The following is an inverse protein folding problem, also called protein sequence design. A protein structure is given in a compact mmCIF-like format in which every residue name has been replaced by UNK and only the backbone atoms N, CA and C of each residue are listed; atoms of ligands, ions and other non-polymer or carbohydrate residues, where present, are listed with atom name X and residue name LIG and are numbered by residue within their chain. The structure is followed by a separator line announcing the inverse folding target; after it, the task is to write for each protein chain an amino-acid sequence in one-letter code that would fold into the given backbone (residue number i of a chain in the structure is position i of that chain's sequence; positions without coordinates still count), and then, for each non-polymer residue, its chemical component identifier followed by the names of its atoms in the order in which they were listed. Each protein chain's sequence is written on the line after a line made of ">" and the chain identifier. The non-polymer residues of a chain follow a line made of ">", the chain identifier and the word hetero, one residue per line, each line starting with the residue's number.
data_IF_775223974466
#
_entry.id   IF_775223974466
#
_cell.length_a   1.000
_cell.length_b   1.000
_cell.length_c   1.000
_cell.angle_alpha   90.00
_cell.angle_beta   90.00
_cell.angle_gamma   90.00
#
_symmetry.space_group_name_H-M   'P 1'
#
loop_
_entity.id
_entity.type
_entity.pdbx_description
1 polymer ?
#
# COMPACT_ATOMS: atom_id res chain seq x y z
N UNK A 1 -25.66 -6.34 -2.99
CA UNK A 1 -24.70 -6.70 -3.64
C UNK A 1 -24.02 -5.33 -4.91
N UNK A 2 -23.13 -4.79 -4.23
CA UNK A 2 -22.47 -4.14 -5.70
C UNK A 2 -21.74 -4.86 -6.58
N UNK A 3 -21.77 -5.18 -7.70
CA UNK A 3 -21.26 -5.81 -8.52
C UNK A 3 -19.93 -5.75 -8.69
N UNK A 4 -18.97 -6.63 -8.23
CA UNK A 4 -17.55 -6.19 -8.25
C UNK A 4 -16.99 -5.92 -9.39
N UNK A 5 -16.17 -4.66 -9.33
CA UNK A 5 -15.65 -3.63 -10.32
C UNK A 5 -15.58 -4.39 -11.78
N UNK A 6 -15.00 -5.39 -11.28
CA UNK A 6 -14.61 -6.93 -12.97
C UNK A 6 -16.00 -6.69 -13.63
N UNK A 7 -17.25 -7.01 -13.33
CA UNK A 7 -17.95 -7.24 -14.19
C UNK A 7 -18.75 -6.07 -14.97
N UNK A 8 -18.12 -5.04 -14.59
CA UNK A 8 -18.18 -4.09 -15.44
C UNK A 8 -17.77 -4.66 -17.28
N UNK A 9 -16.34 -4.95 -16.81
CA UNK A 9 -15.78 -4.89 -17.88
C UNK A 9 -16.14 -6.08 -19.10
N UNK A 10 -16.67 -7.02 -18.12
CA UNK A 10 -17.57 -8.49 -18.71
C UNK A 10 -18.18 -8.18 -19.47
N UNK A 11 -19.44 -7.33 -18.89
CA UNK A 11 -20.49 -7.16 -19.53
C UNK A 11 -20.71 -5.96 -20.52
N UNK A 12 -21.16 -5.76 -21.71
CA UNK A 12 -20.99 -5.27 -22.90
C UNK A 12 -21.13 -3.38 -22.81
N UNK A 13 -20.82 -3.06 -21.31
CA UNK A 13 -20.72 -1.49 -21.04
C UNK A 13 -19.57 -0.75 -22.14
N UNK A 14 -19.79 0.50 -22.59
CA UNK A 14 -18.77 1.14 -23.30
C UNK A 14 -17.81 2.22 -22.44
N UNK A 15 -16.90 1.90 -21.67
CA UNK A 15 -15.95 2.57 -20.81
C UNK A 15 -15.06 3.13 -21.94
N UNK A 16 -14.69 4.63 -20.78
CA UNK A 16 -13.68 5.33 -21.25
C UNK A 16 -14.10 6.21 -22.57
N UNK A 17 -14.91 6.91 -22.65
CA UNK A 17 -15.38 7.73 -23.82
C UNK A 17 -14.03 8.95 -24.23
N UNK A 18 -13.92 8.49 -25.74
CA UNK A 18 -12.75 9.62 -26.34
C UNK A 18 -13.52 10.36 -27.22
N UNK A 19 -13.36 11.87 -26.91
CA UNK A 19 -13.64 12.63 -27.65
C UNK A 19 -12.52 14.29 -27.30
N UNK A 20 -12.34 15.33 -27.70
CA UNK A 20 -11.61 16.31 -27.53
C UNK A 20 -12.11 17.21 -26.54
N UNK A 21 -13.34 17.08 -25.77
CA UNK A 21 -13.85 17.87 -24.53
C UNK A 21 -13.80 16.44 -23.52
N UNK A 22 -13.26 15.41 -23.32
CA UNK A 22 -13.09 14.64 -22.47
C UNK A 22 -11.63 14.83 -22.04
N UNK A 23 -10.64 14.61 -20.68
CA UNK A 23 -9.70 14.63 -19.93
C UNK A 23 -9.94 13.63 -19.01
N UNK A 24 -8.92 12.60 -18.70
CA UNK A 24 -8.71 11.76 -17.87
C UNK A 24 -7.28 12.23 -17.25
N UNK A 25 -7.88 12.46 -15.52
CA UNK A 25 -6.77 12.96 -14.90
C UNK A 25 -6.76 11.80 -13.95
N UNK A 26 -5.81 11.67 -13.39
CA UNK A 26 -4.52 10.65 -12.80
C UNK A 26 -4.28 11.43 -11.89
N UNK A 27 -3.69 10.69 -10.38
CA UNK A 27 -3.58 11.02 -9.41
C UNK A 27 -1.97 10.48 -9.10
N UNK A 28 -1.72 9.31 -10.00
CA UNK A 28 -0.21 8.66 -10.24
C UNK A 28 0.07 8.78 -11.86
N UNK A 29 1.15 8.16 -11.83
CA UNK A 29 2.04 8.09 -13.12
C UNK A 29 1.66 6.53 -14.11
N UNK A 30 1.70 5.59 -13.14
CA UNK A 30 1.63 4.34 -13.12
C UNK A 30 0.12 4.00 -13.73
N UNK A 31 -0.83 4.88 -13.21
CA UNK A 31 -2.21 4.53 -13.61
C UNK A 31 -2.60 5.03 -14.68
N UNK A 32 -2.17 6.30 -15.08
CA UNK A 32 -1.69 6.96 -16.68
C UNK A 32 -1.61 6.22 -17.52
N UNK A 33 -0.58 4.96 -17.11
CA UNK A 33 0.24 4.97 -17.96
C UNK A 33 -0.47 3.74 -18.68
N UNK A 34 -1.01 2.60 -17.61
CA UNK A 34 -2.08 1.76 -18.20
C UNK A 34 -3.10 1.96 -19.02
N UNK A 35 -3.36 3.41 -18.69
CA UNK A 35 -4.57 3.62 -19.73
C UNK A 35 -3.97 4.04 -21.03
N UNK A 36 -2.85 4.79 -20.76
CA UNK A 36 -2.53 5.05 -22.44
C UNK A 36 -1.97 3.55 -23.46
N UNK A 37 -1.35 2.85 -22.53
CA UNK A 37 -1.04 1.18 -22.84
C UNK A 37 -2.24 1.07 -23.22
N UNK A 38 -3.35 1.47 -22.73
CA UNK A 38 -4.95 0.55 -22.88
C UNK A 38 -5.24 1.22 -24.48
N UNK A 39 -5.15 2.18 -24.89
CA UNK A 39 -5.03 2.83 -26.15
C UNK A 39 -5.71 4.30 -25.72
N UNK A 40 -5.76 4.93 -24.40
CA UNK A 40 -6.36 6.61 -24.16
C UNK A 40 -5.65 7.45 -24.73
N UNK A 41 -5.73 8.46 -25.74
CA UNK A 41 -4.63 9.21 -26.37
C UNK A 41 -3.73 9.85 -24.90
N UNK A 42 -2.28 9.94 -25.30
CA UNK A 42 -2.04 10.77 -23.89
C UNK A 42 -2.44 12.34 -23.95
N UNK A 43 -2.84 12.78 -25.16
CA UNK A 43 -3.33 14.61 -25.00
C UNK A 43 -4.42 14.11 -24.48
N UNK A 44 -5.30 13.41 -24.13
CA UNK A 44 -6.44 13.21 -23.22
C UNK A 44 -6.20 13.14 -21.54
N UNK A 45 -4.89 12.58 -22.15
CA UNK A 45 -4.60 12.53 -20.06
C UNK A 45 -3.54 13.77 -19.22
N UNK A 46 -3.95 13.56 -18.50
CA UNK A 46 -3.34 14.56 -17.04
C UNK A 46 -2.83 13.91 -15.80
N UNK A 47 -1.81 14.48 -15.23
CA UNK A 47 -1.88 13.75 -14.24
C UNK A 47 -2.03 15.47 -13.10
N UNK A 48 -2.76 14.72 -11.85
CA UNK A 48 -3.07 15.56 -11.09
C UNK A 48 -3.00 14.92 -9.53
N UNK A 49 -1.72 14.62 -8.98
CA UNK A 49 -1.71 14.26 -8.14
C UNK A 49 -2.53 15.50 -6.81
N UNK A 50 -2.99 14.52 -6.06
CA UNK A 50 -3.86 15.10 -4.79
C UNK A 50 -2.87 15.93 -4.17
N UNK A 51 -3.15 16.85 -3.04
CA UNK A 51 -2.85 17.76 -2.40
C UNK A 51 -2.62 17.34 -0.90
N UNK A 52 -1.59 17.29 -0.27
CA UNK A 52 -1.01 17.03 1.01
C UNK A 52 -1.35 18.07 1.75
N UNK A 53 -2.25 17.87 3.16
CA UNK A 53 -1.86 18.49 4.29
C UNK A 53 -1.74 17.92 5.17
N UNK A 54 -0.15 17.86 6.07
CA UNK A 54 -0.04 16.87 7.32
C UNK A 54 -0.66 17.56 8.15
N UNK A 55 -1.52 16.39 8.96
CA UNK A 55 -2.10 16.60 10.29
C UNK A 55 -1.39 17.40 11.34
N UNK A 56 -2.24 18.35 11.80
CA UNK A 56 -1.47 19.53 12.80
C UNK A 56 -1.59 18.95 14.12
N UNK A 57 -0.04 18.37 14.14
CA UNK A 57 0.59 17.65 15.75
C UNK A 57 0.91 18.76 16.23
N UNK A 58 0.39 20.14 16.25
CA UNK A 58 0.85 21.41 17.10
C UNK A 58 0.59 21.69 18.92
N UNK A 59 0.09 20.36 19.48
CA UNK A 59 0.24 20.97 20.57
C UNK A 59 0.40 19.28 21.71
N UNK A 60 0.58 18.43 21.54
CA UNK A 60 1.20 17.42 21.84
C UNK A 60 2.68 17.23 22.06
N UNK A 61 3.27 17.41 23.49
CA UNK A 61 4.79 17.76 23.97
C UNK A 61 4.99 15.88 22.93
N UNK A 62 6.42 16.37 22.47
CA UNK A 62 6.95 14.87 22.19
C UNK A 62 7.42 13.95 23.48
N UNK A 63 7.45 12.69 23.19
CA UNK A 63 7.57 11.74 24.28
C UNK A 63 8.83 12.28 24.90
N UNK A 64 8.72 11.92 26.39
CA UNK A 64 9.80 12.27 27.38
C UNK A 64 11.41 11.15 26.97
N UNK A 65 12.46 12.21 26.94
CA UNK A 65 13.63 11.64 26.62
C UNK A 65 13.80 9.53 27.13
N UNK A 66 14.10 8.99 26.67
CA UNK A 66 13.76 7.58 27.16
C UNK A 66 12.56 6.61 27.20
N UNK A 67 11.57 7.55 26.47
CA UNK A 67 10.60 6.59 26.30
C UNK A 67 10.10 5.80 25.15
N UNK A 68 10.18 4.35 25.43
CA UNK A 68 10.09 3.29 24.25
C UNK A 68 9.29 3.78 23.11
N UNK A 69 10.05 3.23 22.11
CA UNK A 69 9.50 3.98 20.78
C UNK A 69 8.46 3.22 20.41
N UNK A 70 7.41 4.05 20.20
CA UNK A 70 6.33 3.87 19.17
C UNK A 70 6.00 3.84 17.66
N UNK A 71 5.88 2.76 17.13
CA UNK A 71 5.21 2.74 15.90
C UNK A 71 4.22 2.82 15.59
N UNK A 72 3.63 3.80 14.96
CA UNK A 72 2.13 4.06 14.43
C UNK A 72 1.81 3.60 12.86
N UNK A 73 1.11 3.07 12.73
CA UNK A 73 0.63 2.66 11.31
C UNK A 73 -0.99 3.97 11.31
N UNK A 74 -0.89 4.88 10.49
CA UNK A 74 -2.12 5.93 10.73
C UNK A 74 -2.83 5.35 9.77
N UNK A 75 -3.69 4.31 9.56
CA UNK A 75 -4.90 3.63 9.03
C UNK A 75 -5.54 2.88 8.84
N UNK A 76 -6.61 2.28 8.10
CA UNK A 76 -7.73 1.98 8.41
C UNK A 76 -7.09 0.64 8.46
N UNK A 77 -7.52 -0.40 8.99
CA UNK A 77 -7.42 -1.75 9.10
C UNK A 77 -7.65 -2.74 7.73
N UNK A 78 -7.68 -2.42 6.38
CA UNK A 78 -8.33 -2.86 4.97
C UNK A 78 -7.10 -3.98 4.55
N UNK A 79 -7.55 -4.84 3.81
CA UNK A 79 -6.68 -5.81 3.36
C UNK A 79 -5.30 -5.13 2.66
N UNK A 80 -5.67 -4.24 1.41
CA UNK A 80 -4.34 -3.80 0.59
C UNK A 80 -3.59 -3.25 2.03
N UNK A 81 -3.81 -2.73 2.88
CA UNK A 81 -2.57 -2.44 3.97
C UNK A 81 -1.56 -3.76 4.65
N UNK A 82 -2.09 -4.70 4.27
CA UNK A 82 -1.46 -5.56 5.02
C UNK A 82 -1.02 -5.62 6.34
N UNK A 83 -1.93 -5.83 7.24
CA UNK A 83 -1.80 -6.22 8.16
C UNK A 83 -0.88 -7.12 9.04
N UNK A 84 -0.47 -8.17 8.01
CA UNK A 84 -0.40 -9.21 8.49
C UNK A 84 1.70 -9.40 8.35
N UNK A 85 1.97 -7.89 7.86
CA UNK A 85 3.35 -7.47 7.56
C UNK A 85 3.94 -6.45 8.58
N UNK A 86 2.42 -5.76 9.43
CA UNK A 86 2.74 -4.57 10.79
C UNK A 86 2.71 -5.73 11.75
N UNK A 87 2.10 -6.83 11.98
CA UNK A 87 2.42 -7.55 12.90
C UNK A 87 3.61 -8.57 12.79
N UNK A 88 4.07 -9.09 11.49
CA UNK A 88 5.46 -9.65 11.33
C UNK A 88 6.74 -8.98 12.11
N UNK A 89 6.48 -7.86 11.24
CA UNK A 89 7.88 -6.60 12.11
C UNK A 89 7.78 -6.43 13.08
N UNK A 90 6.37 -6.21 13.97
CA UNK A 90 5.79 -5.93 15.70
C UNK A 90 6.80 -7.18 16.17
N UNK A 91 6.71 -8.53 15.93
CA UNK A 91 7.30 -9.48 16.35
C UNK A 91 8.59 -9.68 16.13
N UNK A 92 9.57 -9.10 15.01
CA UNK A 92 10.77 -8.98 15.14
C UNK A 92 11.36 -7.68 15.61
N UNK A 93 10.74 -6.62 16.18
CA UNK A 93 11.37 -5.67 16.87
C UNK A 93 11.84 -6.23 17.88
N UNK A 94 12.77 -5.17 18.81
CA UNK A 94 13.14 -4.73 20.12
C UNK A 94 12.12 -5.09 20.66
N UNK A 95 11.80 -5.73 22.20
CA UNK A 95 10.83 -5.73 22.91
C UNK A 95 10.19 -3.86 23.70
N UNK A 96 11.06 -3.27 23.54
CA UNK A 96 10.98 -1.60 24.43
C UNK A 96 9.56 -1.41 23.54
N UNK A 97 10.27 -1.99 21.81
CA UNK A 97 9.29 -1.05 20.99
C UNK A 97 7.51 -1.15 20.62
N UNK A 98 6.57 -0.46 20.70
CA UNK A 98 5.54 -0.73 20.69
C UNK A 98 4.73 -0.29 19.13
N UNK A 99 3.78 -1.42 18.39
CA UNK A 99 3.33 -0.71 17.57
C UNK A 99 1.78 -0.69 17.56
N UNK A 100 1.42 0.02 16.69
CA UNK A 100 0.36 0.41 16.89
C UNK A 100 -0.94 0.41 15.10
N UNK A 101 -1.77 0.15 15.10
CA UNK A 101 -2.47 0.86 14.06
C UNK A 101 -3.92 1.18 14.28
N UNK A 102 -4.07 2.70 13.43
CA UNK A 102 -4.71 3.79 14.44
C UNK A 102 -6.22 3.50 13.86
N UNK A 103 -6.83 2.50 13.30
CA UNK A 103 -8.65 2.59 12.87
C UNK A 103 -8.64 1.04 12.68
N UNK A 104 -9.98 0.22 13.08
CA UNK A 104 -10.60 -0.78 12.53
C UNK A 104 -11.19 -0.45 11.12
N UNK A 105 -12.04 -1.42 10.48
CA UNK A 105 -12.45 -0.78 9.36
C UNK A 105 -13.99 -0.54 9.53
N UNK A 106 -13.97 0.43 8.85
CA UNK A 106 -15.57 0.63 8.80
C UNK A 106 -16.50 0.09 8.41
N UNK A 107 -16.40 -0.45 6.63
CA UNK A 107 -17.14 -1.10 5.79
C UNK A 107 -16.83 -2.77 6.32
N UNK A 108 -17.93 -3.05 6.50
CA UNK A 108 -18.16 -4.67 7.08
C UNK A 108 -17.80 -5.78 6.27
N UNK A 109 -17.18 -5.57 4.88
CA UNK A 109 -16.71 -6.24 3.96
C UNK A 109 -15.44 -6.50 4.47
N UNK A 110 -14.51 -5.87 5.19
CA UNK A 110 -13.56 -5.86 5.64
C UNK A 110 -13.23 -6.43 7.28
N UNK A 111 -14.28 -6.55 7.46
CA UNK A 111 -14.50 -6.88 9.15
C UNK A 111 -14.05 -7.94 9.44
N UNK A 112 -14.49 -9.24 9.02
CA UNK A 112 -13.86 -10.59 9.32
C UNK A 112 -12.18 -10.47 8.93
N UNK A 113 -11.72 -10.07 7.92
CA UNK A 113 -10.06 -10.47 7.75
C UNK A 113 -9.46 -9.61 9.08
N UNK A 114 -9.89 -8.07 9.50
CA UNK A 114 -9.29 -7.46 10.12
C UNK A 114 -9.76 -8.51 11.60
N UNK A 115 -10.90 -9.16 12.05
CA UNK A 115 -11.31 -9.42 13.04
C UNK A 115 -9.62 -11.16 13.32
N UNK A 116 -9.98 -11.31 11.99
CA UNK A 116 -8.73 -12.90 11.53
C UNK A 116 -7.26 -12.01 12.75
N UNK A 117 -6.78 -11.33 12.02
CA UNK A 117 -5.70 -10.62 12.44
C UNK A 117 -5.60 -10.16 14.33
N UNK A 118 -6.91 -9.43 14.60
CA UNK A 118 -6.73 -9.61 15.85
C UNK A 118 -6.96 -10.89 16.78
N UNK A 119 -7.55 -11.82 15.87
CA UNK A 119 -7.61 -13.36 16.89
C UNK A 119 -6.21 -13.68 16.53
N UNK A 120 -5.34 -13.24 15.93
CA UNK A 120 -3.57 -13.52 15.70
C UNK A 120 -3.15 -13.14 16.46
N UNK A 121 -3.44 -11.86 16.91
CA UNK A 121 -2.45 -11.04 17.35
C UNK A 121 -2.56 -11.40 18.99
N UNK A 122 -3.66 -11.96 19.58
CA UNK A 122 -3.87 -12.31 21.08
C UNK A 122 -3.69 -14.22 21.17
N UNK A 123 -3.60 -14.71 19.80
CA UNK A 123 -3.59 -16.15 19.87
C UNK A 123 -1.98 -16.35 19.76
N UNK A 124 -0.73 -15.41 19.57
CA UNK A 124 1.25 -15.45 19.20
C UNK A 124 1.21 -14.58 20.13
N UNK A 125 0.37 -13.73 20.79
CA UNK A 125 0.73 -12.89 22.04
C UNK A 125 1.97 -12.02 21.16
N UNK A 126 1.67 -11.15 19.86
CA UNK A 126 2.17 -9.93 19.36
C UNK A 126 2.35 -8.56 19.84
N UNK A 127 3.08 -8.17 19.84
CA UNK A 127 3.57 -6.81 20.59
C UNK A 127 2.92 -5.93 19.75
N UNK A 128 1.45 -5.98 19.33
CA UNK A 128 1.27 -4.78 18.57
C UNK A 128 -0.41 -4.28 18.50
N UNK A 129 -0.98 -3.13 19.11
CA UNK A 129 -2.55 -2.55 19.37
C UNK A 129 -3.24 -2.82 17.90
N UNK A 130 -4.18 -3.22 17.35
CA UNK A 130 -5.05 -3.04 16.39
C UNK A 130 -6.08 -2.57 16.57
N UNK A 131 -6.34 -1.24 16.37
CA UNK A 131 -7.64 -0.25 16.11
C UNK A 131 -7.78 0.68 17.39
N UNK A 132 -6.47 1.29 17.72
CA UNK A 132 -6.68 2.44 19.45
C UNK A 132 -7.01 3.35 19.36
N UNK A 133 -7.03 4.39 18.14
CA UNK A 133 -8.01 5.41 18.14
C UNK A 133 -9.82 5.38 18.54
N UNK A 134 -9.60 5.84 19.73
CA UNK A 134 -11.26 5.88 20.26
C UNK A 134 -11.91 4.83 21.29
N UNK A 135 -10.51 3.80 21.17
CA UNK A 135 -10.60 2.92 22.23
C UNK A 135 -9.07 3.01 22.86
N UNK A 136 -8.07 3.08 22.94
CA UNK A 136 -6.75 3.20 23.97
C UNK A 136 -5.89 3.72 23.97
N UNK A 137 -5.66 4.43 24.94
CA UNK A 137 -4.72 6.05 24.85
C UNK A 137 -3.05 5.63 24.25
N UNK A 138 -2.73 6.49 23.83
CA UNK A 138 -1.17 6.41 23.58
C UNK A 138 -0.17 6.20 24.88
N UNK A 139 -0.81 7.11 25.96
CA UNK A 139 -0.24 7.29 26.78
C UNK A 139 -0.73 7.35 28.22
N UNK A 140 -0.42 7.42 29.20
CA UNK A 140 -1.29 7.50 30.71
C UNK A 140 -1.98 8.82 30.71
N UNK A 141 -3.38 9.36 31.13
CA UNK A 141 -3.55 10.66 30.79
C UNK A 141 -4.03 11.36 29.47
N UNK A 142 -3.66 10.92 28.67
CA UNK A 142 -4.10 11.72 26.81
C UNK A 142 -5.18 10.72 26.86
N UNK A 143 -5.91 11.40 25.90
CA UNK A 143 -7.62 10.89 25.05
C UNK A 143 -6.93 9.80 24.09
N UNK A 144 -7.52 8.91 23.81
CA UNK A 144 -7.31 8.14 22.24
C UNK A 144 -7.73 8.41 20.92
N UNK A 145 -7.24 9.78 20.97
CA UNK A 145 -7.61 10.57 19.54
C UNK A 145 -6.20 10.47 18.55
N UNK A 146 -6.64 9.98 17.14
CA UNK A 146 -5.85 10.48 16.36
C UNK A 146 -4.38 11.59 16.43
N UNK A 147 -5.00 12.55 16.99
CA UNK A 147 -3.38 13.35 16.47
C UNK A 147 -3.46 13.01 18.19
N UNK A 148 -2.97 12.80 19.68
CA UNK A 148 -2.22 12.22 20.37
C UNK A 148 -2.08 11.03 20.22
N UNK A 149 -2.07 9.87 19.56
CA UNK A 149 -1.28 9.16 18.40
C UNK A 149 -0.46 9.51 17.22
N UNK A 150 -0.63 10.52 16.75
CA UNK A 150 0.22 11.12 15.45
C UNK A 150 1.46 11.61 16.92
N UNK A 151 1.25 12.27 17.25
CA UNK A 151 1.68 13.00 17.95
C UNK A 151 2.95 12.31 19.05
N UNK A 152 2.53 11.50 19.90
CA UNK A 152 3.04 10.76 20.80
C UNK A 152 4.00 9.60 19.81
N UNK A 153 3.76 9.19 19.10
CA UNK A 153 4.74 8.35 17.70
C UNK A 153 5.63 8.31 17.62
N UNK A 154 6.56 7.99 17.46
CA UNK A 154 8.74 8.23 17.24
C UNK A 154 8.31 8.34 15.87
N UNK A 155 7.82 7.10 15.46
CA UNK A 155 8.21 6.70 14.14
C UNK A 155 6.72 6.03 13.32
N UNK A 156 6.22 6.40 11.58
CA UNK A 156 5.41 6.17 11.42
C UNK A 156 5.92 4.70 10.46
N UNK A 157 4.56 4.16 9.83
CA UNK A 157 4.73 2.97 9.23
C UNK A 157 3.99 2.56 7.92
N UNK A 158 4.35 2.37 7.05
CA UNK A 158 3.47 1.73 5.77
C UNK A 158 4.10 0.28 5.71
N UNK A 159 2.75 -1.13 5.72
CA UNK A 159 2.98 -2.05 5.19
C UNK A 159 2.21 -2.39 4.16
N UNK A 160 1.72 -1.88 3.02
CA UNK A 160 0.67 -1.25 2.46
C UNK A 160 1.47 -1.66 0.98
N UNK A 161 0.61 -2.63 0.60
CA UNK A 161 1.27 -3.58 -0.83
C UNK A 161 0.16 -2.97 -2.01
N UNK A 162 -0.51 -1.35 -1.75
CA UNK A 162 -0.89 -1.32 -2.82
C UNK A 162 -1.70 0.34 -2.33
N UNK A 163 -1.18 1.46 -2.90
CA UNK A 163 -1.98 2.74 -2.72
C UNK A 163 -2.56 3.46 -4.11
N UNK A 164 -3.25 4.33 -3.77
CA UNK A 164 -3.96 5.25 -5.33
C UNK A 164 -2.98 6.02 -5.22
N UNK A 165 -2.42 7.03 -4.58
CA UNK A 165 -1.77 8.28 -4.25
C UNK A 165 -0.81 8.12 -3.19
N UNK A 166 -0.70 7.22 -2.43
CA UNK A 166 0.47 7.13 -0.79
C UNK A 166 0.55 7.95 -0.72
N UNK A 167 -0.19 8.66 0.09
CA UNK A 167 -0.35 9.95 1.89
C UNK A 167 0.01 9.31 2.42
N UNK A 168 0.57 7.97 2.85
CA UNK A 168 1.17 7.48 3.87
C UNK A 168 2.87 7.79 3.50
N UNK A 169 3.31 8.27 2.30
CA UNK A 169 4.48 8.28 2.17
C UNK A 169 4.89 10.02 2.05
N UNK A 170 3.88 10.81 2.36
CA UNK A 170 4.03 12.17 2.29
C UNK A 170 3.92 12.93 3.56
N UNK A 171 2.87 12.42 4.44
CA UNK A 171 2.09 13.16 5.33
C UNK A 171 3.39 13.08 6.42
N UNK A 172 4.03 11.95 6.52
CA UNK A 172 5.65 11.32 7.80
C UNK A 172 6.33 12.91 7.34
N UNK A 173 6.55 13.46 6.09
CA UNK A 173 7.85 14.50 5.90
C UNK A 173 7.11 15.44 6.10
N UNK A 174 5.94 15.79 5.97
CA UNK A 174 5.01 17.31 6.56
C UNK A 174 5.26 17.10 8.34
N UNK A 175 5.13 16.12 8.94
CA UNK A 175 5.31 16.18 10.40
C UNK A 175 6.76 15.99 10.65
N UNK A 176 7.56 15.59 10.30
CA UNK A 176 8.96 15.42 10.51
C UNK A 176 9.36 14.33 10.83
N UNK A 177 8.27 13.55 10.92
CA UNK A 177 8.59 12.33 11.49
C UNK A 177 9.10 11.05 10.41
N UNK A 178 10.15 10.33 11.19
CA UNK A 178 10.84 8.92 10.06
C UNK A 178 9.53 8.27 9.88
N UNK A 179 9.76 7.41 8.83
CA UNK A 179 8.98 6.73 8.07
C UNK A 179 9.65 5.39 7.30
N UNK A 180 9.20 4.26 8.03
CA UNK A 180 9.40 3.22 7.85
C UNK A 180 8.59 2.25 7.13
N UNK A 181 9.32 1.06 6.24
CA UNK A 181 8.09 0.34 5.79
C UNK A 181 8.43 -0.16 4.38
N UNK A 182 7.35 -0.56 3.68
CA UNK A 182 7.12 -1.65 2.17
C UNK A 182 7.32 -0.07 1.33
N UNK A 183 8.21 -0.42 0.49
CA UNK A 183 8.11 0.88 -0.84
C UNK A 183 7.12 0.16 -1.84
N UNK A 184 6.13 0.99 -2.14
CA UNK A 184 5.81 0.90 -3.73
C UNK A 184 6.74 1.83 -4.90
N UNK A 185 7.53 0.93 -5.24
CA UNK A 185 8.01 1.67 -6.39
C UNK A 185 6.98 2.86 -7.60
N UNK A 186 6.07 1.91 -8.16
CA UNK A 186 5.17 2.11 -8.76
C UNK A 186 4.12 3.68 -8.80
N UNK A 187 4.49 3.81 -7.08
CA UNK A 187 3.60 4.74 -6.49
C UNK A 187 5.07 5.90 -5.60
N UNK A 188 5.68 5.31 -5.59
CA UNK A 188 6.88 6.48 -4.58
C UNK A 188 7.92 6.67 -6.27
N UNK A 189 7.75 6.27 -7.30
CA UNK A 189 8.57 6.92 -8.02
C UNK A 189 8.04 8.13 -8.81
N UNK A 190 6.85 8.75 -8.38
CA UNK A 190 6.22 10.01 -8.62
C UNK A 190 6.87 10.86 -7.54
N UNK A 191 7.31 10.47 -6.55
CA UNK A 191 8.01 11.47 -5.18
C UNK A 191 9.06 11.19 -5.55
N UNK A 192 10.09 10.62 -5.70
CA UNK A 192 11.59 10.60 -5.91
C UNK A 192 11.81 11.37 -7.28
N UNK A 193 10.95 11.48 -7.96
CA UNK A 193 11.28 12.43 -9.25
C UNK A 193 11.67 13.86 -8.85
N UNK A 194 10.99 14.60 -7.65
CA UNK A 194 10.90 15.17 -7.18
C UNK A 194 11.82 15.33 -6.05
N UNK A 195 13.17 14.49 -6.18
CA UNK A 195 14.01 14.28 -5.38
C UNK A 195 13.41 14.24 -3.19
N UNK A 196 11.96 13.62 -3.12
CA UNK A 196 11.78 13.34 -2.64
C UNK A 196 12.49 12.20 -1.62
N UNK A 197 13.06 12.26 -0.16
CA UNK A 197 13.57 11.52 0.56
C UNK A 197 12.39 10.63 1.39
N UNK A 198 12.41 9.44 1.00
CA UNK A 198 10.68 8.99 1.89
C UNK A 198 10.85 8.31 3.10
N UNK A 199 12.24 8.22 3.71
CA UNK A 199 12.45 7.35 4.63
C UNK A 199 13.20 5.73 4.77
N UNK A 200 13.16 5.24 5.80
CA UNK A 200 13.62 3.93 5.47
C UNK A 200 12.61 2.68 5.16
N UNK A 201 13.06 2.71 3.93
CA UNK A 201 11.92 1.77 2.93
C UNK A 201 12.55 1.00 2.27
N UNK A 202 11.98 -0.75 2.84
CA UNK A 202 11.99 -1.34 2.02
C UNK A 202 11.33 -2.74 0.48
N UNK A 203 11.99 -3.24 -0.30
CA UNK A 203 11.02 -3.58 -1.02
C UNK A 203 10.18 -4.83 -1.17
N UNK A 204 10.93 -5.60 -0.28
CA UNK A 204 10.50 -6.94 -0.02
C UNK A 204 10.32 -7.13 1.49
N UNK A 205 9.70 -8.26 1.71
CA UNK A 205 9.64 -9.01 3.27
C UNK A 205 9.63 -10.14 3.03
N UNK A 206 10.86 -11.00 2.77
CA UNK A 206 11.06 -12.48 2.72
C UNK A 206 11.44 -13.30 3.42
N UNK A 207 10.58 -14.39 3.34
CA UNK A 207 10.74 -15.81 4.39
C UNK A 207 11.03 -16.83 3.39
N UNK A 208 11.82 -17.82 3.88
CA UNK A 208 11.73 -19.17 3.57
C UNK A 208 11.17 -19.94 2.32
N UNK A 209 10.61 -19.83 1.30
CA UNK A 209 9.81 -20.43 0.70
C UNK A 209 9.43 -22.21 1.14
N UNK A 210 10.03 -22.88 2.17
CA UNK A 210 9.79 -23.96 1.91
C UNK A 210 8.79 -23.97 3.26
N UNK A 211 9.15 -22.75 4.14
CA UNK A 211 7.98 -22.89 5.29
C UNK A 211 6.49 -23.28 4.79
N UNK A 212 6.12 -22.62 3.56
CA UNK A 212 4.59 -22.63 2.87
C UNK A 212 4.84 -24.08 2.23
N UNK A 213 5.96 -24.57 1.28
CA UNK A 213 5.60 -25.29 0.29
C UNK A 213 6.11 -24.87 -1.44
N UNK A 214 6.19 -25.38 -2.18
CA UNK A 214 6.26 -24.59 -3.92
C UNK A 214 4.78 -24.84 -4.14
N UNK A 215 4.75 -26.10 -4.41
CA UNK A 215 3.83 -27.04 -4.86
C UNK A 215 2.42 -26.14 -4.13
N UNK A 216 2.17 -26.45 -2.83
CA UNK A 216 1.00 -25.51 -2.13
C UNK A 216 0.62 -24.43 -2.68
N UNK A 217 1.57 -23.56 -2.56
CA UNK A 217 1.54 -21.98 -3.21
C UNK A 217 1.00 -21.68 -4.45
N UNK A 218 1.62 -22.73 -5.43
CA UNK A 218 1.39 -22.99 -6.87
C UNK A 218 -0.07 -22.92 -7.25
N UNK A 219 -0.93 -24.52 -6.64
CA UNK A 219 -1.83 -25.11 -6.58
C UNK A 219 -2.93 -23.84 -6.23
N UNK A 220 -2.30 -22.82 -5.18
CA UNK A 220 -3.76 -21.65 -4.42
C UNK A 220 -3.65 -20.36 -5.88
N UNK A 221 -2.22 -20.29 -6.20
CA UNK A 221 -2.33 -19.39 -7.15
C UNK A 221 -2.85 -19.61 -8.29
N UNK A 222 -3.01 -21.06 -9.29
CA UNK A 222 -3.77 -21.78 -9.79
C UNK A 222 -5.66 -21.33 -9.59
N UNK A 223 -5.62 -21.64 -8.66
CA UNK A 223 -7.14 -21.42 -7.94
C UNK A 223 -7.49 -19.90 -8.02
N UNK A 224 -7.18 -19.52 -7.55
CA UNK A 224 -7.49 -17.90 -7.86
C UNK A 224 -7.10 -16.98 -9.21
N UNK A 225 -6.04 -17.29 -9.71
CA UNK A 225 -5.96 -17.06 -11.54
C UNK A 225 -7.24 -17.28 -12.09
N UNK A 226 -7.80 -18.68 -11.82
CA UNK A 226 -8.68 -19.12 -12.55
C UNK A 226 -9.54 -18.72 -12.24
N UNK A 227 -10.39 -18.29 -10.80
CA UNK A 227 -11.30 -17.35 -10.16
C UNK A 227 -11.53 -16.38 -10.99
N UNK A 228 -10.14 -15.36 -10.94
CA UNK A 228 -10.35 -13.86 -11.55
C UNK A 228 -10.68 -14.00 -13.14
N UNK A 229 -10.02 -14.57 -14.04
CA UNK A 229 -10.34 -15.34 -15.49
C UNK A 229 -11.55 -15.49 -15.32
N UNK A 230 -12.16 -16.41 -14.37
CA UNK A 230 -13.37 -16.71 -14.85
C UNK A 230 -14.28 -16.06 -14.73
N UNK A 231 -14.22 -14.62 -13.59
CA UNK A 231 -15.01 -13.27 -13.45
C UNK A 231 -15.17 -12.46 -14.48
N UNK A 232 -14.01 -12.74 -15.08
CA UNK A 232 -14.34 -11.51 -16.60
C UNK A 232 -14.51 -12.82 -18.11
N UNK A 233 -15.22 -13.97 -17.44
CA UNK A 233 -15.56 -14.75 -18.54
C UNK A 233 -14.69 -15.17 -19.84
N UNK A 234 -13.36 -15.12 -19.11
CA UNK A 234 -12.34 -15.64 -19.70
C UNK A 234 -11.53 -17.21 -19.16
N UNK A 235 -11.26 -18.08 -20.47
CA UNK A 235 -10.50 -19.15 -19.86
C UNK A 235 -8.86 -18.97 -19.56
N UNK A 236 -8.29 -19.03 -18.48
CA UNK A 236 -7.01 -19.22 -18.18
C UNK A 236 -6.24 -19.46 -19.19
N UNK A 237 -5.47 -18.49 -19.82
CA UNK A 237 -4.13 -18.53 -21.12
C UNK A 237 -3.15 -19.80 -20.48
N UNK A 238 -2.80 -20.63 -21.78
CA UNK A 238 -1.53 -21.47 -21.67
C UNK A 238 -0.42 -20.45 -21.37
N UNK A 239 0.47 -21.17 -19.87
CA UNK A 239 1.20 -20.34 -19.97
C UNK A 239 1.24 -19.24 -18.84
N UNK A 240 0.33 -18.90 -18.67
CA UNK A 240 -0.14 -17.79 -17.33
C UNK A 240 0.24 -18.29 -16.28
N UNK A 241 0.50 -19.47 -15.87
CA UNK A 241 1.03 -19.68 -14.80
C UNK A 241 2.38 -19.74 -14.11
N UNK A 242 3.37 -19.80 -15.82
CA UNK A 242 4.49 -20.03 -15.77
C UNK A 242 4.85 -17.99 -15.59
N UNK A 243 4.40 -17.12 -16.21
CA UNK A 243 4.31 -15.82 -16.13
C UNK A 243 4.19 -15.63 -15.13
N UNK A 244 3.09 -15.84 -14.38
CA UNK A 244 2.90 -15.51 -12.57
C UNK A 244 4.05 -15.66 -11.80
N UNK A 245 4.70 -16.84 -12.22
CA UNK A 245 5.38 -17.32 -10.90
C UNK A 245 6.89 -16.66 -11.38
N UNK A 246 7.06 -16.17 -12.42
CA UNK A 246 8.29 -15.52 -12.86
C UNK A 246 7.39 -13.94 -12.49
N UNK A 247 6.79 -13.27 -12.71
CA UNK A 247 6.54 -12.34 -12.40
C UNK A 247 6.35 -12.06 -10.90
N UNK A 248 5.96 -12.82 -9.67
CA UNK A 248 6.21 -12.85 -8.40
C UNK A 248 7.48 -13.26 -8.08
N UNK A 249 8.40 -13.54 -8.52
CA UNK A 249 10.02 -13.93 -8.55
C UNK A 249 9.85 -15.37 -7.08
N UNK A 250 9.14 -15.69 -7.97
CA UNK A 250 9.16 -17.30 -7.02
C UNK A 250 10.31 -17.85 -6.95
N UNK A 251 11.54 -18.02 -5.93
CA UNK A 251 12.42 -18.20 -5.61
C UNK A 251 12.65 -19.42 -4.11
N UNK A 252 14.02 -18.91 -3.74
CA UNK A 252 14.13 -20.34 -2.38
C UNK A 252 13.43 -18.59 -1.39
N UNK A 253 13.15 -17.83 -1.49
CA UNK A 253 12.66 -16.50 -0.40
C UNK A 253 10.93 -16.29 -1.62
N UNK A 254 10.07 -15.83 -0.61
CA UNK A 254 8.84 -15.26 -1.08
C UNK A 254 8.87 -14.01 -0.09
N UNK A 255 7.67 -13.11 -1.41
CA UNK A 255 7.69 -11.50 -0.46
C UNK A 255 6.34 -11.95 0.49
N UNK A 256 6.54 -12.15 1.72
CA UNK A 256 5.54 -12.06 2.69
C UNK A 256 4.19 -11.14 2.27
N UNK A 257 4.13 -10.08 1.82
CA UNK A 257 3.46 -9.02 1.49
C UNK A 257 2.55 -9.84 -0.21
N UNK A 258 3.07 -10.36 -0.58
CA UNK A 258 2.32 -11.23 -1.41
C UNK A 258 1.61 -12.85 -1.45
N UNK A 259 1.66 -13.04 0.28
CA UNK A 259 1.05 -13.87 0.65
C UNK A 259 -0.50 -13.97 0.77
N UNK A 260 -1.36 -14.55 0.78
CA UNK A 260 -2.99 -14.38 1.03
C UNK A 260 -3.02 -14.56 3.22
N UNK A 261 -3.74 -13.81 3.52
CA UNK A 261 -3.88 -13.96 4.72
C UNK A 261 -3.18 -14.85 5.88
N UNK A 262 -4.35 -16.24 5.03
CA UNK A 262 -4.40 -17.15 6.05
C UNK A 262 -2.72 -17.83 5.88
N UNK A 263 -1.85 -18.03 4.97
CA UNK A 263 -0.70 -18.08 5.09
C UNK A 263 0.69 -17.39 5.79
N UNK A 264 -0.05 -16.27 5.78
CA UNK A 264 0.59 -15.07 6.23
C UNK A 264 0.77 -15.11 8.21
N UNK A 265 -0.70 -15.61 8.39
CA UNK A 265 -1.48 -15.88 10.00
C UNK A 265 -0.62 -17.62 10.16
N UNK A 266 -0.23 -18.73 9.22
CA UNK A 266 0.21 -20.01 9.23
C UNK A 266 1.67 -20.17 9.38
N UNK A 267 2.60 -18.58 8.76
CA UNK A 267 3.80 -18.71 9.15
C UNK A 267 4.05 -17.77 9.85
N UNK A 268 3.60 -17.29 10.37
CA UNK A 268 4.26 -16.67 12.10
C UNK A 268 4.86 -17.34 12.66
N UNK A 269 4.32 -18.46 13.37
CA UNK A 269 5.30 -19.39 14.43
C UNK A 269 6.45 -19.78 13.79
N UNK A 270 6.70 -20.11 13.09
CA UNK A 270 7.94 -20.17 12.07
C UNK A 270 8.85 -19.00 11.90
N UNK A 271 8.26 -17.80 11.87
CA UNK A 271 8.76 -16.75 11.89
C UNK A 271 8.99 -16.12 13.15
N UNK A 272 8.36 -17.07 14.38
CA UNK A 272 9.07 -16.14 15.90
C UNK A 272 10.24 -17.41 16.44
N UNK A 273 10.26 -18.67 16.26
CA UNK A 273 11.39 -19.29 16.29
C UNK A 273 12.19 -18.93 15.60
N UNK A 274 12.42 -19.01 14.09
CA UNK A 274 13.55 -18.47 13.46
C UNK A 274 13.27 -17.37 12.99
N UNK A 275 13.80 -16.13 13.65
CA UNK A 275 13.50 -14.47 13.18
C UNK A 275 14.53 -14.26 12.02
N UNK A 276 15.56 -14.38 12.21
CA UNK A 276 16.95 -14.53 11.73
C UNK A 276 16.89 -14.75 9.91
N UNK A 277 15.91 -15.81 9.29
CA UNK A 277 15.33 -16.39 8.45
C UNK A 277 14.54 -15.45 7.60
N UNK A 278 13.92 -14.57 8.53
CA UNK A 278 13.14 -13.33 7.67
C UNK A 278 14.11 -12.59 7.28
N UNK A 279 13.83 -12.07 6.09
CA UNK A 279 14.60 -11.22 5.33
C UNK A 279 14.27 -9.85 4.84
N UNK A 280 14.77 -8.66 5.01
CA UNK A 280 14.47 -7.48 4.25
C UNK A 280 15.23 -7.82 2.73
N UNK A 281 14.47 -7.60 1.57
CA UNK A 281 15.03 -6.72 0.56
C UNK A 281 15.22 -5.93 0.33
N UNK A 282 16.30 -5.24 -0.47
CA UNK A 282 16.31 -3.37 -0.80
C UNK A 282 17.97 -3.74 -1.60
N UNK A 283 17.07 -2.51 -3.02
CA UNK A 283 18.11 -2.17 -4.13
C UNK A 283 19.21 -3.94 -4.41
N UNK A 284 18.63 -4.81 -4.36
CA UNK A 284 19.33 -5.83 -4.63
C UNK A 284 19.82 -6.83 -3.55
N UNK A 285 19.76 -6.43 -2.17
CA UNK A 285 20.55 -6.94 -1.21
C UNK A 285 19.91 -6.92 -0.36
N UNK A 286 19.88 -8.51 0.77
CA UNK A 286 18.95 -8.90 1.78
C UNK A 286 19.72 -8.65 2.97
N UNK A 287 19.36 -8.68 3.68
CA UNK A 287 19.37 -8.48 5.46
C UNK A 287 18.57 -9.13 6.45
N UNK A 288 19.01 -9.85 7.80
CA UNK A 288 17.93 -10.16 8.27
C UNK A 288 16.86 -9.13 8.97
N UNK A 289 15.46 -9.42 9.07
CA UNK A 289 14.77 -8.03 9.19
C UNK A 289 15.02 -7.15 10.93
N UNK A 290 15.81 -8.41 11.68
CA UNK A 290 15.57 -7.77 12.94
C UNK A 290 16.92 -6.39 12.44
N UNK A 291 18.17 -7.02 11.95
CA UNK A 291 19.03 -5.81 12.17
C UNK A 291 18.35 -4.95 11.36
N UNK A 292 17.47 -4.73 10.02
CA UNK A 292 17.18 -3.72 9.89
C UNK A 292 16.55 -2.46 10.97
N UNK A 293 15.17 -3.63 11.97
CA UNK A 293 14.46 -3.37 12.38
C UNK A 293 15.72 -1.69 13.53
N UNK A 294 16.41 -2.61 14.25
CA UNK A 294 17.80 -1.99 15.45
C UNK A 294 17.89 -0.65 14.61
N UNK A 295 18.00 -0.62 13.31
CA UNK A 295 19.02 0.11 12.53
C UNK A 295 17.66 1.86 12.30
N UNK A 296 16.84 1.08 12.01
CA UNK A 296 16.06 1.94 11.59
C UNK A 296 14.74 2.31 12.74
N UNK A 297 14.77 2.02 13.62
CA UNK A 297 14.41 3.02 15.00
C UNK A 297 14.94 3.37 16.18
N UNK A 298 16.50 2.98 15.61
CA UNK A 298 17.42 4.14 15.81
C UNK A 298 17.41 5.81 15.78
N UNK A 299 16.75 5.20 14.46
CA UNK A 299 16.51 6.70 14.36
C UNK A 299 15.11 7.81 14.36
N UNK A 300 15.62 9.14 15.26
CA UNK A 300 14.82 9.65 16.38
C UNK A 300 14.74 10.92 15.31
N UNK A 301 14.88 11.65 13.91
CA UNK A 301 14.65 12.76 13.41
C UNK A 301 14.62 12.51 11.65
N UNK A 302 13.83 12.96 11.02
CA UNK A 302 13.53 13.21 9.63
C UNK A 302 13.63 14.45 8.76
N UNK A 303 14.30 14.79 8.63
CA UNK A 303 14.66 16.03 7.68
C UNK A 303 13.65 15.92 7.21
N UNK A 304 12.92 17.55 7.86
CA UNK A 304 11.30 18.13 6.81
C UNK A 304 11.84 18.63 5.98
N UNK A 305 11.09 18.00 4.69
CA UNK A 305 11.46 18.51 3.46
C UNK A 305 10.09 19.28 2.87
N UNK A 306 9.89 20.72 3.52
CA UNK A 306 8.73 21.58 3.28
C UNK A 306 8.81 22.33 1.66
N UNK A 307 9.99 22.23 0.97
CA UNK A 307 9.56 23.14 -0.18
C UNK A 307 9.68 21.78 -1.08
N UNK A 308 10.06 21.07 -0.73
CA UNK A 308 9.72 19.39 -2.27
C UNK A 308 8.05 19.29 -2.01
N UNK A 309 7.21 19.74 -0.54
CA UNK A 309 5.84 19.21 -0.63
C UNK A 309 5.29 20.32 -1.24
N UNK A 310 5.88 21.13 -1.61
CA UNK A 310 5.61 22.42 -2.76
C UNK A 310 4.12 22.11 -3.62
N UNK A 311 5.37 21.02 -3.93
CA UNK A 311 4.85 20.61 -5.63
C UNK A 311 2.92 19.52 -5.33
N UNK A 312 2.83 19.44 -3.71
CA UNK A 312 1.79 18.98 -3.85
C UNK A 312 0.87 19.23 -2.66
N UNK A 313 0.82 20.90 -2.69
CA UNK A 313 0.26 22.38 -2.30
C UNK A 313 -1.09 22.42 -2.81
N UNK A 314 -2.48 22.39 -1.75
CA UNK A 314 -3.08 22.84 -1.96
C UNK A 314 -3.31 24.15 -2.89
N UNK A 315 -2.75 24.67 -2.67
CA UNK A 315 -1.68 25.89 -3.98
C UNK A 315 -1.45 25.53 -5.48
N UNK A 316 -0.92 24.63 -5.26
CA UNK A 316 -0.54 23.60 -6.61
C UNK A 316 -1.70 23.23 -7.41
N UNK A 317 -2.55 22.27 -6.45
CA UNK A 317 -3.31 21.53 -6.74
C UNK A 317 -4.37 22.69 -7.91
N UNK A 318 -4.78 23.73 -7.03
CA UNK A 318 -5.76 24.62 -7.48
C UNK A 318 -5.67 24.67 -8.86
N UNK A 319 -4.23 25.64 -8.80
CA UNK A 319 -3.47 25.74 -10.06
C UNK A 319 -3.47 24.96 -11.38
N UNK A 320 -3.33 23.86 -11.01
CA UNK A 320 -3.26 22.56 -11.98
C UNK A 320 -4.88 22.38 -12.16
N UNK A 321 -5.96 22.67 -11.57
CA UNK A 321 -7.50 22.03 -11.76
C UNK A 321 -7.63 23.05 -12.27
N UNK A 322 -7.21 24.64 -12.56
CA UNK A 322 -7.74 25.60 -13.21
C UNK A 322 -7.44 25.91 -14.79
N UNK A 323 -6.00 25.36 -14.84
CA UNK A 323 -5.89 24.74 -16.19
C UNK A 323 -6.19 24.15 -16.66
N UNK A 324 -6.61 23.07 -16.39
CA UNK A 324 -7.21 21.69 -16.68
C UNK A 324 -9.07 22.08 -17.14
N UNK A 325 -9.51 22.47 -16.79
CA UNK A 325 -11.04 23.62 -16.34
C UNK A 325 -10.24 24.33 -17.51
N UNK A 326 -9.51 25.72 -18.06
CA UNK A 326 -9.48 26.29 -18.54
C UNK A 326 -9.58 25.71 -20.15
N UNK A 327 -8.56 24.78 -19.76
CA UNK A 327 -7.98 24.04 -21.25
C UNK A 327 -9.72 23.20 -22.19
N UNK A 328 -10.29 22.16 -21.11
CA UNK A 328 -11.69 22.18 -21.51
C UNK A 328 -12.71 22.85 -21.80
N UNK A 329 -13.08 23.95 -21.31
CA UNK A 329 -13.78 24.96 -21.72
C UNK A 329 -13.19 25.62 -23.08
N UNK A 330 -12.14 25.82 -23.35
CA UNK A 330 -11.91 25.97 -25.21
C UNK A 330 -12.36 24.60 -25.99
N UNK A 331 -12.16 23.59 -25.50
CA UNK A 331 -12.89 22.20 -26.58
C UNK A 331 -14.16 22.32 -27.05
N UNK A 332 -13.74 22.32 -28.36
CA UNK A 332 -14.85 21.80 -29.60
C UNK A 332 -15.88 20.63 -28.87
N UNK A 333 -17.19 20.50 -28.49
CA UNK A 333 -17.81 19.21 -28.61
C UNK A 333 -17.76 18.24 -29.98
N UNK A 334 -17.41 16.93 -29.53
CA UNK A 334 -17.88 16.08 -30.40
C UNK A 334 -18.25 15.01 -30.06
N UNK A 335 -19.02 14.01 -30.99
CA UNK A 335 -19.25 12.48 -30.47
C UNK A 335 -18.25 12.30 -29.75
N UNK A 336 -18.59 11.18 -28.22
CA UNK A 336 -17.18 10.55 -27.94
C UNK A 336 -17.35 8.97 -29.49
N UNK A 337 -16.31 8.70 -29.38
CA UNK A 337 -15.75 7.30 -29.50
C UNK A 337 -15.75 6.31 -28.55
N UNK A 338 -15.18 5.17 -28.49
CA UNK A 338 -15.00 4.44 -27.05
C UNK A 338 -13.56 3.55 -27.00
N UNK A 339 -12.76 3.72 -26.12
CA UNK A 339 -11.87 2.48 -25.74
C UNK A 339 -12.46 1.33 -25.84
N UNK A 340 -11.48 0.49 -26.45
CA UNK A 340 -11.83 -0.75 -26.87
C UNK A 340 -11.42 -1.75 -25.59
N UNK A 341 -12.95 -2.55 -25.21
CA UNK A 341 -12.62 -2.73 -23.73
C UNK A 341 -11.94 -3.89 -23.55
N UNK A 342 -11.69 -4.89 -24.78
CA UNK A 342 -10.59 -6.13 -24.86
C UNK A 342 -9.23 -5.63 -24.28
N UNK A 343 -9.11 -4.36 -24.64
CA UNK A 343 -7.62 -4.00 -24.45
C UNK A 343 -7.37 -3.52 -23.17
N UNK A 344 -8.30 -2.81 -22.78
CA UNK A 344 -8.35 -2.89 -21.18
C UNK A 344 -8.32 -3.77 -20.53
N UNK A 345 -9.28 -4.78 -20.61
CA UNK A 345 -9.03 -5.93 -20.28
C UNK A 345 -8.07 -6.64 -19.89
N UNK A 346 -7.48 -6.78 -20.74
CA UNK A 346 -6.25 -7.67 -21.29
C UNK A 346 -4.83 -6.90 -20.35
N UNK A 347 -5.14 -5.92 -20.35
CA UNK A 347 -3.89 -4.86 -19.32
C UNK A 347 -4.51 -5.02 -18.18
N UNK A 348 -5.61 -5.74 -17.43
CA UNK A 348 -6.12 -5.56 -16.28
C UNK A 348 -5.72 -7.44 -15.58
N UNK A 349 -5.24 -8.05 -17.06
CA UNK A 349 -5.32 -9.33 -16.43
C UNK A 349 -3.51 -9.88 -16.18
N UNK A 350 -2.45 -8.58 -16.49
CA UNK A 350 -1.37 -9.09 -16.62
C UNK A 350 -0.57 -9.83 -15.54
N UNK A 351 -0.15 -10.57 -15.26
CA UNK A 351 0.02 -11.41 -14.32
C UNK A 351 1.02 -10.74 -13.23
N UNK A 352 1.91 -9.66 -13.72
CA UNK A 352 2.78 -8.67 -12.72
C UNK A 352 1.43 -7.69 -11.75
N UNK A 353 0.29 -7.68 -12.10
CA UNK A 353 -0.64 -6.72 -11.72
C UNK A 353 -1.04 -7.69 -10.38
N UNK A 354 -1.06 -8.68 -10.36
CA UNK A 354 -2.10 -9.57 -9.10
C UNK A 354 -1.10 -9.95 -7.39
N UNK A 355 -1.97 -9.34 -6.77
CA UNK A 355 -1.34 -9.59 -5.02
C UNK A 355 -2.61 -9.97 -4.57
N UNK A 356 -2.10 -11.68 -3.93
CA UNK A 356 -3.08 -12.37 -3.21
C UNK A 356 -4.00 -11.78 -2.37
N UNK A 357 -3.34 -10.43 -1.73
CA UNK A 357 -4.26 -9.82 -0.67
C UNK A 357 -5.26 -8.73 -1.96
N UNK A 358 -5.31 -9.05 -2.85
CA UNK A 358 -6.07 -7.88 -3.54
C UNK A 358 -7.12 -8.71 -4.05
N UNK A 359 -7.38 -10.26 -3.98
CA UNK A 359 -8.34 -10.85 -4.97
C UNK A 359 -8.72 -11.85 -3.97
#
# INVERSE_FOLDING_TARGET
>A
HRPHPYTLLRDDLSLYPLAPQIRYAFINSRDRAFLIEAGIPSEQTTLLPNAVTPPSVASAEPPSPGTPATVLYPVRGIRRKNLGELCLLSALAPDEVSFALSLAPENPHWRPVFDQWVDAVEQFHLPVQLGVVGNTPPAPGLEPTYANWLAHSSHLITTSVAEGFGLAFLEPLGMGKPLLGRDLPEITADFKQHDLQLGDLYDDLLIPAEWIGRDRLLDILREQLRAVYFAYGKRLPNGILKETREALALGDYLDFGNLPEALQIEVLPQALISPDDVMIGRAGTCAPATDWLERVLGTTACDSQPSALEQYSVTRYAELHTALYRDLANSSPSAPAWLNKATVLEQFLQPGRFHFLRT
#
